data_IF_918591452352
#
_entry.id   IF_918591452352
#
_cell.length_a   1.000
_cell.length_b   1.000
_cell.length_c   1.000
_cell.angle_alpha   90.00
_cell.angle_beta   90.00
_cell.angle_gamma   90.00
#
_symmetry.space_group_name_H-M   'P 1'
#
loop_
_entity.id
_entity.type
_entity.pdbx_description
1 polymer ?
#
# COMPACT_ATOMS: atom_id res chain seq x y z
N UNK A 1 -7.39 6.71 -2.84
CA UNK A 1 -7.80 7.49 -4.41
C UNK A 1 -8.70 7.29 -5.49
N UNK A 2 -8.50 6.25 -6.43
CA UNK A 2 -8.82 5.92 -6.88
C UNK A 2 -10.19 5.12 -6.90
N UNK A 3 -10.25 4.53 -5.79
CA UNK A 3 -12.05 3.95 -5.42
C UNK A 3 -13.02 5.04 -4.97
N UNK A 4 -12.17 6.65 -4.50
CA UNK A 4 -13.02 7.81 -4.15
C UNK A 4 -13.27 8.24 -5.49
N UNK A 5 -12.76 8.68 -6.58
CA UNK A 5 -12.91 9.23 -7.52
C UNK A 5 -13.47 8.34 -8.47
N UNK A 6 -13.56 6.60 -9.26
CA UNK A 6 -14.69 6.20 -9.24
C UNK A 6 -15.91 6.49 -8.39
N UNK A 7 -16.21 6.48 -6.85
CA UNK A 7 -17.89 6.48 -6.69
C UNK A 7 -17.95 8.00 -6.71
N UNK A 8 -17.01 9.03 -6.71
CA UNK A 8 -17.17 10.50 -7.55
C UNK A 8 -17.84 10.46 -8.71
N UNK A 9 -17.50 10.20 -10.05
CA UNK A 9 -18.07 9.74 -10.93
C UNK A 9 -18.56 8.93 -11.26
N UNK A 10 -19.36 8.15 -10.75
CA UNK A 10 -20.44 7.54 -10.70
C UNK A 10 -22.12 8.00 -10.34
N UNK A 11 -22.08 9.20 -9.46
CA UNK A 11 -22.48 10.24 -9.11
C UNK A 11 -22.50 11.48 -10.25
N UNK A 12 -21.96 11.55 -11.21
CA UNK A 12 -21.74 12.68 -11.95
C UNK A 12 -21.19 13.83 -11.12
N UNK A 13 -20.58 13.41 -10.14
CA UNK A 13 -19.51 14.63 -9.49
C UNK A 13 -18.17 14.60 -9.61
N UNK A 14 -17.83 14.91 -10.72
CA UNK A 14 -16.38 14.91 -11.55
C UNK A 14 -16.10 16.19 -10.70
N UNK A 15 -16.24 17.42 -10.27
CA UNK A 15 -15.62 18.50 -9.93
C UNK A 15 -14.77 18.39 -8.95
N UNK A 16 -15.65 17.71 -7.53
CA UNK A 16 -14.65 17.50 -6.35
C UNK A 16 -13.70 16.49 -6.68
N UNK A 17 -13.15 15.77 -6.65
CA UNK A 17 -11.93 14.91 -7.18
C UNK A 17 -11.07 15.75 -7.73
N UNK A 18 -11.43 16.52 -8.75
CA UNK A 18 -10.96 17.42 -9.80
C UNK A 18 -10.05 18.57 -8.87
N UNK A 19 -10.69 19.33 -8.15
CA UNK A 19 -10.09 20.05 -7.18
C UNK A 19 -9.24 19.70 -6.23
N UNK A 20 -9.34 18.38 -5.65
CA UNK A 20 -8.83 17.99 -4.48
C UNK A 20 -7.59 17.76 -5.35
N UNK A 21 -7.56 17.16 -6.46
CA UNK A 21 -6.12 16.34 -7.51
C UNK A 21 -5.56 17.26 -8.03
N UNK A 22 -6.33 18.74 -7.81
CA UNK A 22 -5.14 19.86 -8.21
C UNK A 22 -4.67 20.63 -6.95
N UNK A 23 -5.45 20.87 -6.16
CA UNK A 23 -4.91 21.47 -4.61
C UNK A 23 -3.43 20.54 -4.70
N UNK A 24 -4.00 18.90 -4.64
CA UNK A 24 -2.77 17.70 -3.78
C UNK A 24 -1.24 17.99 -5.01
N UNK A 25 -1.23 17.94 -6.43
CA UNK A 25 -0.66 18.41 -7.34
C UNK A 25 0.48 19.35 -6.63
N UNK A 26 -0.32 20.77 -6.87
CA UNK A 26 0.54 22.25 -6.10
C UNK A 26 1.10 22.14 -5.07
N UNK A 27 0.75 21.16 -3.90
CA UNK A 27 1.12 21.01 -2.49
C UNK A 27 2.13 19.97 -2.44
N UNK A 28 2.63 18.89 -3.94
CA UNK A 28 3.34 17.87 -3.90
C UNK A 28 4.83 18.59 -4.77
N UNK A 29 4.45 19.62 -5.16
CA UNK A 29 5.33 20.66 -6.47
C UNK A 29 5.56 21.46 -5.57
N UNK A 30 5.19 22.38 -4.39
CA UNK A 30 5.73 22.88 -3.33
C UNK A 30 6.59 22.01 -1.81
N UNK A 31 5.78 21.04 -2.09
CA UNK A 31 6.82 19.97 -1.40
C UNK A 31 8.24 19.88 -1.74
N UNK A 32 8.00 19.25 -2.86
CA UNK A 32 9.24 19.20 -3.85
C UNK A 32 10.09 20.30 -3.61
N UNK A 33 9.78 21.53 -3.98
CA UNK A 33 10.97 22.74 -3.85
C UNK A 33 10.69 22.76 -2.84
N UNK A 34 10.15 22.98 -1.50
CA UNK A 34 10.60 23.28 -0.07
C UNK A 34 11.37 22.22 0.47
N UNK A 35 11.65 20.70 0.36
CA UNK A 35 12.49 19.96 0.64
C UNK A 35 13.80 20.28 -0.47
N UNK A 36 13.41 19.85 -1.56
CA UNK A 36 14.87 20.72 -2.18
C UNK A 36 15.71 21.73 -1.52
N UNK A 37 14.90 22.75 -1.34
CA UNK A 37 15.77 23.98 -0.49
C UNK A 37 16.17 23.39 1.16
N UNK A 38 15.33 22.85 1.27
CA UNK A 38 15.91 22.16 3.12
C UNK A 38 16.91 21.08 2.79
N UNK A 39 17.33 20.48 2.24
CA UNK A 39 18.15 19.45 2.16
C UNK A 39 19.43 20.25 1.74
N UNK A 40 19.44 21.21 0.75
CA UNK A 40 20.65 22.43 0.89
C UNK A 40 20.81 23.22 1.97
N UNK A 41 19.88 23.41 2.68
CA UNK A 41 20.16 24.50 3.90
C UNK A 41 20.31 23.91 5.18
N UNK A 42 19.72 22.86 5.63
CA UNK A 42 20.12 21.84 6.58
C UNK A 42 20.47 20.56 6.54
N UNK A 43 22.20 20.92 6.27
CA UNK A 43 23.12 18.93 6.92
C UNK A 43 22.22 18.43 7.03
N UNK A 44 21.80 18.23 8.52
CA UNK A 44 21.09 17.34 9.66
C UNK A 44 19.98 16.94 8.64
N UNK A 45 19.43 17.35 8.24
CA UNK A 45 18.00 17.02 7.08
C UNK A 45 18.91 15.74 6.11
N UNK A 46 19.30 16.47 5.33
CA UNK A 46 20.12 15.54 4.31
C UNK A 46 20.92 14.66 4.96
N UNK A 47 21.60 14.87 6.37
CA UNK A 47 22.40 13.22 6.39
C UNK A 47 20.92 12.01 7.24
N UNK A 48 20.50 12.85 7.85
CA UNK A 48 18.92 11.73 8.27
C UNK A 48 18.64 11.02 6.83
N UNK A 49 18.51 11.54 5.86
CA UNK A 49 17.74 11.31 4.56
C UNK A 49 18.77 9.87 3.91
N UNK A 50 20.09 10.06 3.95
CA UNK A 50 20.85 9.53 3.12
C UNK A 50 21.09 8.38 4.49
N UNK A 51 21.53 8.43 5.83
CA UNK A 51 21.59 7.54 6.76
C UNK A 51 20.17 6.45 6.69
N UNK A 52 19.24 6.82 6.89
CA UNK A 52 17.97 6.48 6.65
C UNK A 52 17.62 5.62 5.52
N UNK A 53 18.13 5.86 4.46
CA UNK A 53 18.25 5.06 2.73
C UNK A 53 19.09 4.50 2.47
N UNK A 54 20.16 4.53 3.60
CA UNK A 54 21.40 3.85 4.04
C UNK A 54 22.26 4.24 2.20
N UNK A 55 22.37 5.39 2.09
CA UNK A 55 22.72 6.02 0.48
C UNK A 55 23.99 7.25 1.14
N UNK A 56 24.81 6.88 2.26
CA UNK A 56 25.75 7.81 2.68
C UNK A 56 27.13 8.01 1.83
N UNK A 57 27.23 9.16 1.89
CA UNK A 57 28.19 9.37 0.61
C UNK A 57 27.93 9.62 -0.91
N UNK A 58 27.07 8.79 -1.48
CA UNK A 58 26.81 9.25 -2.93
C UNK A 58 26.43 10.29 -3.31
N UNK A 59 26.77 10.25 -4.62
CA UNK A 59 26.55 11.56 -5.26
C UNK A 59 25.18 11.89 -5.56
N UNK A 60 24.39 13.12 -5.45
CA UNK A 60 23.13 13.13 -6.39
C UNK A 60 21.79 12.98 -5.68
N UNK A 61 22.32 12.63 -3.84
CA UNK A 61 21.51 12.29 -3.34
C UNK A 61 19.98 13.05 -2.95
N UNK A 62 20.26 14.36 -3.10
CA UNK A 62 19.10 15.32 -3.27
C UNK A 62 17.80 14.62 -4.21
N UNK A 63 18.04 13.87 -5.03
CA UNK A 63 17.05 13.60 -5.58
C UNK A 63 15.66 12.86 -4.93
N UNK A 64 16.28 12.23 -3.79
CA UNK A 64 15.44 11.18 -3.13
C UNK A 64 14.49 11.96 -2.19
N UNK A 65 14.75 13.35 -2.06
CA UNK A 65 14.31 14.51 -1.74
C UNK A 65 11.96 14.09 -2.35
N UNK A 66 12.46 14.57 -3.59
CA UNK A 66 11.23 14.41 -4.69
C UNK A 66 9.97 12.98 -4.10
N UNK A 67 10.47 11.52 -4.29
CA UNK A 67 10.12 10.47 -3.62
C UNK A 67 9.37 10.38 -2.13
N UNK A 68 9.95 11.42 -1.35
CA UNK A 68 9.61 11.81 -0.15
C UNK A 68 8.11 13.06 0.17
N UNK A 69 8.69 13.98 -1.06
CA UNK A 69 7.41 14.84 -1.06
C UNK A 69 6.44 14.16 -2.12
N UNK A 70 6.58 13.68 -2.69
CA UNK A 70 5.27 12.36 -3.52
C UNK A 70 4.33 11.80 -2.38
N UNK A 71 5.54 10.55 -1.78
CA UNK A 71 4.69 10.44 -0.50
C UNK A 71 4.02 10.89 0.28
N UNK A 72 4.25 11.94 0.90
CA UNK A 72 3.71 12.70 1.85
C UNK A 72 2.42 13.77 0.82
N UNK A 73 2.56 13.96 -0.24
CA UNK A 73 1.83 14.27 -0.70
C UNK A 73 0.34 14.07 -1.08
N UNK A 74 0.95 12.43 -2.00
CA UNK A 74 -0.24 11.57 -1.77
C UNK A 74 -0.69 11.24 -0.50
N UNK A 75 -0.24 11.12 0.63
CA UNK A 75 -0.72 10.68 1.32
C UNK A 75 -1.92 11.79 2.47
N UNK A 76 -1.32 12.97 1.90
CA UNK A 76 -2.52 14.42 2.17
C UNK A 76 -3.34 14.29 1.37
N UNK A 77 -3.11 13.65 -0.26
CA UNK A 77 -4.35 13.58 -1.40
C UNK A 77 -5.20 12.52 -0.57
N UNK A 78 -5.21 11.63 -0.19
CA UNK A 78 -5.98 10.17 0.66
C UNK A 78 -6.63 10.54 1.57
N UNK A 79 -6.02 11.53 2.27
CA UNK A 79 -6.83 12.41 3.50
C UNK A 79 -7.66 13.30 3.17
N UNK A 80 -7.41 13.77 2.02
CA UNK A 80 -8.35 15.06 1.57
C UNK A 80 -9.86 14.38 0.88
N UNK A 81 -9.50 13.32 0.44
CA UNK A 81 -10.69 12.39 -0.17
C UNK A 81 -11.35 11.99 0.87
N UNK A 82 -10.73 11.20 1.52
CA UNK A 82 -11.47 10.73 2.81
C UNK A 82 -12.35 11.60 3.21
N UNK A 83 -11.55 13.19 3.46
CA UNK A 83 -12.49 13.76 4.57
C UNK A 83 -13.86 14.64 4.06
N UNK A 84 -13.77 14.34 2.63
CA UNK A 84 -14.95 15.02 1.87
C UNK A 84 -15.72 13.96 1.41
N UNK A 85 -15.22 12.37 1.61
CA UNK A 85 -15.98 11.34 1.27
C UNK A 85 -16.90 11.21 2.53
N UNK A 86 -16.54 11.22 3.75
CA UNK A 86 -17.51 10.79 4.71
C UNK A 86 -18.13 12.14 5.31
N UNK A 87 -17.93 13.10 4.15
CA UNK A 87 -18.92 14.46 4.78
C UNK A 87 -19.82 14.41 3.45
N UNK A 88 -19.66 13.78 2.69
CA UNK A 88 -20.72 13.64 1.79
C UNK A 88 -21.85 12.05 2.29
N UNK A 89 -21.13 10.90 2.53
CA UNK A 89 -21.72 9.88 3.00
C UNK A 89 -21.61 9.51 4.13
N UNK A 90 -22.18 9.93 5.06
CA UNK A 90 -21.96 9.95 6.43
C UNK A 90 -21.95 8.71 7.31
N UNK A 91 -20.66 8.26 7.73
CA UNK A 91 -20.52 6.43 8.58
C UNK A 91 -20.02 5.49 7.50
N UNK A 92 -19.33 5.87 6.22
CA UNK A 92 -18.50 5.35 5.51
C UNK A 92 -17.16 4.97 6.36
N UNK A 93 -16.66 5.92 7.47
CA UNK A 93 -15.41 5.77 7.86
C UNK A 93 -15.69 4.67 8.86
N UNK A 94 -16.49 4.34 9.61
CA UNK A 94 -16.87 3.53 10.75
C UNK A 94 -16.29 2.28 10.23
N UNK A 95 -17.06 1.36 9.50
CA UNK A 95 -16.33 -0.31 9.12
C UNK A 95 -14.95 -0.24 8.25
N UNK A 96 -15.05 0.91 7.66
CA UNK A 96 -13.59 0.93 6.69
C UNK A 96 -12.24 1.37 8.03
N UNK A 97 -12.38 1.88 9.12
CA UNK A 97 -11.75 2.19 9.99
C UNK A 97 -11.23 0.82 10.86
N UNK A 98 -11.93 -0.31 11.34
CA UNK A 98 -11.91 -1.27 11.59
C UNK A 98 -11.14 -2.61 10.88
N UNK A 99 -11.34 -2.29 9.51
CA UNK A 99 -10.68 -3.45 8.61
C UNK A 99 -9.13 -2.76 8.14
N UNK A 100 -8.83 -1.29 8.44
CA UNK A 100 -7.71 -0.58 8.19
C UNK A 100 -7.06 -1.12 9.29
N UNK A 101 -6.95 -1.05 10.44
CA UNK A 101 -6.26 -1.26 11.66
C UNK A 101 -6.27 -2.87 11.45
N UNK A 102 -6.97 -3.23 11.04
CA UNK A 102 -6.55 -4.84 11.27
C UNK A 102 -5.57 -5.24 10.60
N UNK A 103 -5.68 -4.51 9.04
CA UNK A 103 -4.66 -4.69 7.97
C UNK A 103 -3.61 -4.14 8.33
N UNK A 104 -3.20 -3.06 9.39
CA UNK A 104 -2.12 -2.27 9.43
C UNK A 104 -1.63 -3.33 10.63
N UNK A 105 -2.21 -3.67 11.83
CA UNK A 105 -1.66 -5.03 12.30
C UNK A 105 -1.26 -6.29 11.89
N UNK A 106 -1.88 -6.76 10.75
CA UNK A 106 -1.05 -7.77 10.26
C UNK A 106 0.09 -7.43 8.99
N UNK A 107 0.16 -6.15 8.75
CA UNK A 107 1.36 -5.85 8.22
C UNK A 107 2.16 -5.49 9.19
N UNK A 108 2.44 -5.07 10.31
CA UNK A 108 3.62 -5.19 11.29
C UNK A 108 4.58 -6.39 11.56
N UNK A 109 2.92 -7.77 11.68
CA UNK A 109 3.55 -8.60 12.09
C UNK A 109 3.75 -9.55 10.90
N UNK A 110 3.51 -9.67 9.25
CA UNK A 110 3.97 -10.31 8.13
C UNK A 110 5.22 -9.58 8.10
N UNK A 111 5.49 -8.31 8.23
CA UNK A 111 6.79 -7.46 8.01
C UNK A 111 8.57 -7.85 8.97
N UNK A 112 7.89 -8.73 9.95
CA UNK A 112 8.48 -9.21 11.81
C UNK A 112 8.69 -10.12 10.91
N UNK A 113 7.82 -11.30 10.76
CA UNK A 113 7.85 -12.62 10.41
C UNK A 113 8.84 -12.79 9.42
N UNK A 114 8.72 -12.13 8.34
CA UNK A 114 9.37 -11.91 7.10
C UNK A 114 11.13 -11.60 7.43
N UNK A 115 11.04 -10.99 8.07
CA UNK A 115 12.35 -10.23 8.45
C UNK A 115 13.03 -11.31 9.45
N UNK A 116 12.45 -12.06 10.41
CA UNK A 116 13.21 -13.44 11.05
C UNK A 116 12.99 -14.34 9.98
N UNK A 117 12.22 -15.13 8.86
CA UNK A 117 12.50 -15.73 7.92
C UNK A 117 13.58 -15.26 7.05
N UNK A 118 14.24 -14.32 7.17
CA UNK A 118 15.36 -13.51 6.10
C UNK A 118 16.42 -14.23 6.58
N UNK A 119 16.81 -13.79 8.20
CA UNK A 119 17.76 -14.11 8.91
C UNK A 119 18.26 -16.03 8.93
N UNK A 120 16.38 -16.78 9.26
CA UNK A 120 16.59 -17.87 8.88
C UNK A 120 17.29 -18.76 7.37
N UNK A 121 16.78 -18.01 6.35
CA UNK A 121 17.34 -18.47 5.31
C UNK A 121 18.45 -17.58 5.31
N UNK A 122 19.05 -17.62 5.67
CA UNK A 122 20.21 -17.10 5.21
C UNK A 122 21.48 -18.05 6.00
N UNK A 123 21.02 -19.24 6.36
CA UNK A 123 21.93 -20.08 7.06
C UNK A 123 21.95 -21.17 5.64
N UNK A 124 21.24 -21.26 4.80
CA UNK A 124 20.83 -22.41 3.87
C UNK A 124 21.35 -21.32 2.01
N UNK A 125 21.25 -20.30 2.17
CA UNK A 125 21.46 -19.84 1.09
C UNK A 125 22.42 -18.98 1.03
N UNK A 126 23.30 -19.04 -0.23
CA UNK A 126 24.46 -18.27 -0.34
C UNK A 126 24.59 -16.87 0.01
N UNK A 127 24.48 -15.81 0.04
CA UNK A 127 23.94 -14.38 -0.33
C UNK A 127 25.42 -13.90 -1.76
N UNK A 128 26.16 -14.71 -2.12
CA UNK A 128 27.42 -14.05 -2.83
C UNK A 128 26.76 -14.71 -4.25
N UNK A 129 25.50 -15.07 -4.35
CA UNK A 129 24.85 -15.36 -6.16
C UNK A 129 23.75 -14.65 -5.50
N UNK A 130 23.39 -14.17 -7.11
CA UNK A 130 22.08 -13.16 -7.32
C UNK A 130 20.90 -14.34 -7.04
N UNK A 131 21.22 -16.06 -7.45
CA UNK A 131 20.61 -16.51 -7.05
C UNK A 131 19.64 -17.01 -5.64
N UNK A 132 20.91 -16.77 -4.68
CA UNK A 132 20.57 -17.16 -3.55
C UNK A 132 19.94 -15.91 -2.59
N UNK A 133 20.45 -14.68 -3.05
CA UNK A 133 19.28 -13.49 -2.50
C UNK A 133 18.15 -13.41 -3.06
N UNK A 134 17.47 -13.75 -4.06
CA UNK A 134 16.08 -14.21 -4.67
C UNK A 134 15.80 -15.29 -4.15
N UNK A 135 16.34 -16.43 -4.09
CA UNK A 135 15.62 -17.78 -3.34
C UNK A 135 15.27 -17.33 -1.75
N UNK A 136 16.05 -16.75 -1.11
CA UNK A 136 15.60 -16.51 0.22
C UNK A 136 14.64 -15.09 0.63
N UNK A 137 14.75 -13.75 -0.38
CA UNK A 137 13.69 -13.28 -0.73
C UNK A 137 11.99 -14.03 -0.38
N UNK A 138 12.30 -14.44 -1.73
CA UNK A 138 11.11 -15.35 -2.17
C UNK A 138 10.35 -16.45 -0.85
N UNK A 139 11.40 -17.48 -0.03
CA UNK A 139 10.87 -17.96 0.49
C UNK A 139 10.17 -17.42 1.89
N UNK A 140 10.92 -16.35 2.26
CA UNK A 140 10.78 -15.39 3.33
C UNK A 140 9.74 -14.71 2.60
N UNK A 141 9.18 -14.30 2.00
CA UNK A 141 8.46 -13.57 1.78
C UNK A 141 6.88 -14.56 1.65
N UNK A 142 6.69 -15.53 1.40
CA UNK A 142 6.23 -16.89 0.87
C UNK A 142 5.67 -17.17 2.76
N UNK A 143 6.48 -17.13 3.51
CA UNK A 143 6.22 -17.17 4.77
C UNK A 143 5.43 -15.71 5.28
N UNK A 144 5.77 -15.07 5.48
CA UNK A 144 5.37 -13.57 5.76
C UNK A 144 4.09 -13.32 5.12
N UNK A 145 3.34 -13.60 3.85
CA UNK A 145 2.40 -13.57 3.33
C UNK A 145 1.24 -14.76 4.14
N UNK A 146 1.87 -16.01 4.26
CA UNK A 146 1.36 -17.37 5.39
C UNK A 146 0.74 -16.30 6.81
N UNK A 147 1.46 -15.96 7.19
CA UNK A 147 2.14 -15.23 8.98
C UNK A 147 0.81 -14.00 8.57
N UNK A 148 0.87 -13.47 7.87
CA UNK A 148 -0.17 -12.31 6.91
C UNK A 148 -1.64 -12.56 7.18
N UNK A 149 -1.63 -13.79 6.59
CA UNK A 149 -3.30 -14.19 5.99
C UNK A 149 -3.79 -14.61 7.54
N UNK A 150 -2.77 -15.58 8.50
CA UNK A 150 -2.95 -16.08 9.75
C UNK A 150 -3.50 -15.24 10.58
N UNK A 151 -2.81 -14.18 10.57
CA UNK A 151 -3.34 -12.79 11.40
C UNK A 151 -4.66 -12.46 11.73
N UNK A 152 -4.60 -12.09 9.85
CA UNK A 152 -6.06 -11.23 9.65
C UNK A 152 -7.33 -12.27 9.83
N UNK A 153 -6.92 -13.70 9.69
CA UNK A 153 -8.22 -14.62 10.04
C UNK A 153 -8.65 -14.84 11.88
N UNK A 154 -7.24 -14.75 12.61
CA UNK A 154 -7.33 -14.88 13.84
C UNK A 154 -8.33 -13.36 14.21
N UNK A 155 -7.74 -12.35 13.38
CA UNK A 155 -8.39 -10.59 13.75
C UNK A 155 -9.97 -11.08 13.65
N UNK A 156 -10.32 -11.99 12.43
CA UNK A 156 -11.90 -12.46 12.29
C UNK A 156 -12.35 -11.37 10.85
N UNK A 157 -11.57 -11.21 10.06
CA UNK A 157 -11.31 -9.97 8.87
C UNK A 157 -11.87 -10.81 7.84
N UNK A 158 -13.31 -9.62 7.95
CA UNK A 158 -14.11 -10.09 6.76
C UNK A 158 -13.75 -9.97 5.57
N UNK A 159 -13.25 -9.58 4.18
CA UNK A 159 -12.42 -9.25 3.48
C UNK A 159 -11.65 -10.49 2.93
N UNK A 160 -10.93 -11.38 4.20
CA UNK A 160 -10.39 -12.64 4.00
C UNK A 160 -11.47 -13.99 4.27
N UNK A 161 -12.57 -13.81 4.61
CA UNK A 161 -13.23 -14.86 4.34
C UNK A 161 -14.58 -14.64 3.15
N UNK A 162 -14.52 -13.37 3.29
CA UNK A 162 -15.30 -13.22 1.24
C UNK A 162 -14.01 -13.75 0.05
N UNK A 163 -13.09 -13.04 0.39
CA UNK A 163 -11.69 -13.34 -0.75
C UNK A 163 -11.84 -15.41 -0.60
N UNK A 164 -11.68 -16.08 0.27
CA UNK A 164 -11.48 -17.18 0.52
C UNK A 164 -12.71 -17.97 -0.16
N UNK A 165 -14.13 -17.28 0.43
CA UNK A 165 -15.13 -18.08 -0.03
C UNK A 165 -15.22 -17.44 -1.93
N UNK A 166 -14.96 -16.55 -2.31
CA UNK A 166 -14.96 -16.19 -3.85
C UNK A 166 -13.96 -17.21 -4.29
N UNK A 167 -12.74 -17.46 -3.85
CA UNK A 167 -12.18 -18.33 -4.64
C UNK A 167 -12.34 -20.47 -4.50
N UNK A 168 -13.32 -19.99 -3.18
CA UNK A 168 -13.23 -21.46 -2.82
C UNK A 168 -14.66 -22.08 -3.86
N UNK A 169 -15.31 -20.90 -4.17
CA UNK A 169 -16.88 -21.00 -5.32
C UNK A 169 -16.11 -21.55 -6.62
N UNK A 170 -15.16 -20.42 -6.96
CA UNK A 170 -14.31 -20.19 -8.28
C UNK A 170 -13.57 -21.74 -8.91
N UNK A 171 -13.29 -21.96 -7.97
CA UNK A 171 -12.00 -23.18 -8.00
C UNK A 171 -12.68 -24.60 -7.68
N UNK A 172 -13.69 -24.78 -6.72
CA UNK A 172 -14.31 -25.90 -6.58
C UNK A 172 -15.73 -25.79 -7.07
N UNK A 173 -16.68 -25.25 -7.13
CA UNK A 173 -17.82 -24.90 -7.64
C UNK A 173 -18.15 -24.39 -9.15
N UNK A 174 -17.36 -24.49 -9.97
CA UNK A 174 -17.70 -24.23 -11.64
C UNK A 174 -18.83 -25.14 -11.83
N UNK A 175 -20.00 -24.47 -11.73
CA UNK A 175 -21.42 -25.22 -12.36
C UNK A 175 -21.62 -24.54 -13.58
N UNK A 176 -21.04 -24.92 -14.74
CA UNK A 176 -21.19 -24.41 -16.22
C UNK A 176 -22.55 -24.07 -15.87
N UNK A 177 -22.89 -22.78 -15.95
CA UNK A 177 -24.63 -22.46 -16.24
C UNK A 177 -24.32 -22.44 -18.00
N UNK A 178 -25.14 -23.41 -18.29
CA UNK A 178 -25.26 -23.86 -19.56
C UNK A 178 -26.83 -23.03 -19.82
N UNK A 179 -26.49 -21.90 -20.68
CA UNK A 179 -27.69 -21.17 -21.07
C UNK A 179 -28.92 -22.24 -22.02
N UNK A 180 -30.15 -21.97 -20.95
CA UNK A 180 -31.53 -22.55 -21.67
C UNK A 180 -31.77 -22.03 -23.44
N UNK A 181 -31.50 -23.34 -24.19
CA UNK A 181 -31.85 -22.74 -25.53
C UNK A 181 -33.20 -22.47 -25.37
N UNK A 182 -33.79 -21.44 -25.50
CA UNK A 182 -34.67 -21.13 -26.12
C UNK A 182 -35.08 -22.12 -27.32
N UNK A 183 -36.25 -22.96 -26.88
CA UNK A 183 -36.79 -23.92 -27.56
C UNK A 183 -37.58 -22.47 -28.69
N UNK A 184 -37.33 -22.68 -29.83
CA UNK A 184 -38.31 -21.84 -31.07
C UNK A 184 -39.29 -22.30 -31.48
#
# INVERSE_FOLDING_TARGET
ILLFVRAYYAEGKTKKPLIINIISGLLIAGLGYGFTKAFFAFPTFAFFLQDLLKVSGQVGTSVLVLPLAYSIGVLINTYLHWHMFEKDYPGFTKPVIATLFQSFCASIIMGYVTFLSLRFFNLFFSLDKAWGVFFQGFFAGIVGIIAGIIVLVVLDNKEIKEIWATLHHKFWKSNVVVPDQETL
#
